data_IF_653103141390
#
_entry.id   IF_653103141390
#
_cell.length_a   1.000
_cell.length_b   1.000
_cell.length_c   1.000
_cell.angle_alpha   90.00
_cell.angle_beta   90.00
_cell.angle_gamma   90.00
#
_symmetry.space_group_name_H-M   'P 1'
#
loop_
_entity.id
_entity.type
_entity.pdbx_description
1 polymer ?
#
# COMPACT_ATOMS: atom_id res chain seq x y z
N UNK A 1 -14.37 16.48 5.33
CA UNK A 1 -13.54 15.68 5.84
C UNK A 1 -13.22 14.21 5.36
N UNK A 2 -12.40 13.95 4.34
CA UNK A 2 -12.75 12.39 3.56
C UNK A 2 -12.99 11.34 4.70
N UNK A 3 -13.80 10.24 3.57
CA UNK A 3 -14.19 8.93 4.68
C UNK A 3 -13.42 7.94 4.02
N UNK A 4 -12.97 6.74 4.28
CA UNK A 4 -13.17 5.42 3.73
C UNK A 4 -14.88 5.34 3.63
N UNK A 5 -14.61 4.80 2.22
CA UNK A 5 -15.69 3.30 1.84
C UNK A 5 -16.32 2.59 2.94
N UNK A 6 -17.24 1.89 3.06
CA UNK A 6 -17.14 0.52 3.71
C UNK A 6 -16.24 -0.38 3.18
N UNK A 7 -16.16 -1.00 1.70
CA UNK A 7 -14.71 -1.88 1.81
C UNK A 7 -13.40 -1.20 1.87
N UNK A 8 -13.15 -0.24 1.83
CA UNK A 8 -12.06 0.52 2.23
C UNK A 8 -11.79 0.55 3.52
N UNK A 9 -12.50 0.76 4.45
CA UNK A 9 -12.82 0.18 5.98
C UNK A 9 -12.29 -1.44 6.29
N UNK A 10 -12.65 -2.37 5.36
CA UNK A 10 -12.85 -3.41 5.76
C UNK A 10 -11.73 -4.08 5.34
N UNK A 11 -11.14 -3.49 4.16
CA UNK A 11 -9.97 -3.82 3.66
C UNK A 11 -8.09 -3.27 4.83
N UNK A 12 -8.87 -2.17 5.20
CA UNK A 12 -7.78 -1.83 6.08
C UNK A 12 -7.81 -2.68 7.39
N UNK A 13 -9.13 -2.79 7.50
CA UNK A 13 -9.19 -3.77 9.04
C UNK A 13 -8.04 -4.99 8.82
N UNK A 14 -8.03 -5.99 7.72
CA UNK A 14 -7.71 -6.99 7.99
C UNK A 14 -6.24 -6.56 7.69
N UNK A 15 -5.35 -5.47 7.72
CA UNK A 15 -3.88 -5.04 8.17
C UNK A 15 -3.54 -5.05 9.25
N UNK A 16 -2.11 -4.94 9.79
CA UNK A 16 -1.45 -4.93 10.69
C UNK A 16 -1.91 -3.65 11.07
N UNK A 17 -1.75 -3.27 12.81
CA UNK A 17 -2.56 -2.30 13.14
C UNK A 17 -1.49 -0.92 12.80
N UNK A 18 -0.32 -1.48 12.44
CA UNK A 18 0.72 0.06 12.40
C UNK A 18 0.14 0.97 10.89
N UNK A 19 -0.47 -0.41 10.13
CA UNK A 19 -0.58 0.30 8.39
C UNK A 19 -2.47 0.87 9.01
N UNK A 20 -3.05 0.34 9.60
CA UNK A 20 -4.42 0.76 9.94
C UNK A 20 -4.28 2.50 10.75
N UNK A 21 -3.46 2.87 11.61
CA UNK A 21 -2.91 3.73 12.41
C UNK A 21 -2.75 4.86 11.56
N UNK A 22 -1.84 4.53 10.86
CA UNK A 22 -1.00 5.31 9.59
C UNK A 22 -2.29 5.99 8.72
N UNK A 23 -2.89 5.00 7.78
CA UNK A 23 -4.16 5.25 6.62
C UNK A 23 -5.46 5.85 7.35
N UNK A 24 -5.29 5.47 8.70
CA UNK A 24 -6.82 6.23 9.89
C UNK A 24 -5.82 7.99 9.74
N UNK A 25 -4.49 8.34 9.69
CA UNK A 25 -4.40 9.33 10.11
C UNK A 25 -4.16 10.13 8.85
N UNK A 26 -3.75 9.24 7.73
CA UNK A 26 -3.59 10.02 6.31
C UNK A 26 -5.12 10.16 5.23
N UNK A 27 -6.27 9.50 5.56
CA UNK A 27 -7.15 10.04 5.21
C UNK A 27 -7.80 11.68 5.77
N UNK A 28 -7.38 11.96 6.98
CA UNK A 28 -7.84 13.10 7.62
C UNK A 28 -7.57 14.48 6.72
N UNK A 29 -6.14 14.07 5.67
CA UNK A 29 -5.70 15.11 4.97
C UNK A 29 -5.53 14.94 3.75
N UNK A 30 -5.48 13.30 3.07
CA UNK A 30 -5.73 13.51 1.37
C UNK A 30 -7.02 12.15 1.52
N UNK A 31 -7.52 12.43 0.48
CA UNK A 31 -8.57 11.36 -0.25
C UNK A 31 -8.29 10.55 -0.89
N UNK A 32 -8.49 8.76 -0.29
CA UNK A 32 -7.64 7.83 -0.84
C UNK A 32 -8.54 6.49 -0.73
N UNK A 33 -8.25 5.60 -1.51
CA UNK A 33 -8.98 4.21 -1.31
C UNK A 33 -7.96 3.35 -1.03
N UNK A 34 -9.01 2.17 -0.28
CA UNK A 34 -8.12 0.80 0.25
C UNK A 34 -8.15 0.11 -0.59
N UNK A 35 -7.40 -0.27 -1.60
CA UNK A 35 -7.82 -1.15 -2.42
C UNK A 35 -7.45 -2.46 -2.53
N UNK A 36 -6.61 -2.97 -0.96
CA UNK A 36 -6.14 -4.46 -1.14
C UNK A 36 -5.77 -4.91 0.49
N UNK A 37 -5.91 -5.25 1.09
CA UNK A 37 -4.85 -5.73 2.47
C UNK A 37 -4.82 -7.16 2.26
N UNK A 38 -5.63 -7.70 3.79
CA UNK A 38 -5.35 -9.75 3.70
C UNK A 38 -5.87 -9.98 1.94
N UNK A 39 -4.20 -11.03 1.25
CA UNK A 39 -4.30 -11.45 0.53
C UNK A 39 -4.62 -12.65 0.44
N UNK A 40 -5.63 -13.78 0.16
CA UNK A 40 -5.61 -15.40 0.38
C UNK A 40 -5.12 -16.30 -1.14
N UNK A 41 -4.86 -17.20 -0.63
CA UNK A 41 -3.92 -18.14 -1.38
C UNK A 41 -4.03 -18.24 -3.17
N UNK A 42 -5.17 -18.01 -3.11
CA UNK A 42 -6.05 -18.60 -4.33
C UNK A 42 -5.85 -17.18 -5.19
N UNK A 43 -6.03 -16.01 -4.37
CA UNK A 43 -5.81 -14.76 -5.18
C UNK A 43 -4.24 -14.55 -5.18
N UNK A 44 -3.50 -14.84 -4.46
CA UNK A 44 -1.84 -14.54 -4.86
C UNK A 44 -1.55 -15.66 -5.66
N UNK A 45 -1.85 -16.31 -6.16
CA UNK A 45 -1.71 -17.75 -6.96
C UNK A 45 -2.01 -17.30 -8.45
N UNK A 46 -3.40 -16.78 -8.48
CA UNK A 46 -3.89 -16.06 -9.29
C UNK A 46 -3.70 -15.09 -10.22
N UNK A 47 -2.94 -13.85 -9.04
CA UNK A 47 -1.96 -12.81 -9.25
C UNK A 47 -0.69 -12.91 -10.14
N UNK A 48 -0.02 -14.32 -9.57
CA UNK A 48 1.27 -14.84 -9.53
C UNK A 48 1.14 -15.43 -11.00
N UNK A 49 0.19 -16.08 -11.66
CA UNK A 49 -0.15 -17.09 -12.92
C UNK A 49 -0.24 -15.87 -14.08
N UNK A 50 -1.12 -14.80 -13.66
CA UNK A 50 -1.49 -13.84 -14.59
C UNK A 50 0.12 -12.84 -14.85
N UNK A 51 0.92 -13.01 -14.28
CA UNK A 51 1.95 -11.82 -14.29
C UNK A 51 1.80 -10.38 -13.48
N UNK A 52 0.68 -10.77 -12.75
CA UNK A 52 0.78 -9.43 -11.57
C UNK A 52 1.63 -9.31 -10.29
N UNK A 53 2.02 -10.18 -9.93
CA UNK A 53 3.16 -10.27 -9.29
C UNK A 53 4.45 -11.05 -9.37
N UNK A 54 5.42 -11.20 -8.67
CA UNK A 54 6.77 -11.58 -8.55
C UNK A 54 6.64 -12.66 -7.84
N UNK A 55 5.74 -12.56 -6.67
CA UNK A 55 5.70 -13.62 -5.45
C UNK A 55 4.28 -14.52 -4.97
N UNK A 56 4.33 -15.79 -5.22
CA UNK A 56 3.45 -16.66 -4.90
C UNK A 56 3.17 -16.91 -3.01
N UNK A 57 2.06 -17.56 -3.17
CA UNK A 57 1.73 -17.58 -1.50
C UNK A 57 2.70 -18.72 -1.48
N UNK A 58 2.76 -18.78 0.09
CA UNK A 58 2.86 -17.45 1.33
C UNK A 58 3.45 -16.61 1.25
N UNK A 59 4.33 -16.16 0.20
CA UNK A 59 5.76 -15.50 0.15
C UNK A 59 5.25 -13.68 0.17
N UNK A 60 4.21 -13.77 -0.11
CA UNK A 60 3.49 -12.03 -0.34
C UNK A 60 3.18 -10.94 0.89
N UNK A 61 4.20 -10.03 1.05
CA UNK A 61 3.29 -9.25 2.06
C UNK A 61 1.83 -9.52 2.51
N UNK A 62 1.25 -8.92 1.39
CA UNK A 62 -0.37 -9.57 1.81
C UNK A 62 -1.05 -10.87 2.32
N UNK A 63 -0.12 -12.19 1.92
CA UNK A 63 -0.62 -12.92 2.69
C UNK A 63 -0.84 -13.33 4.20
N UNK A 64 0.37 -12.33 4.95
CA UNK A 64 0.13 -12.61 6.20
C UNK A 64 -1.14 -11.68 7.35
N UNK A 65 -1.40 -12.77 8.19
CA UNK A 65 -2.91 -11.92 8.80
C UNK A 65 -2.52 -12.12 10.16
N UNK A 66 -2.53 -10.09 10.46
CA UNK A 66 -3.31 -9.54 9.59
C UNK A 66 -2.55 -9.05 8.39
N UNK A 67 -2.26 -8.44 7.54
CA UNK A 67 -1.33 -8.13 6.49
C UNK A 67 -0.40 -7.19 6.65
N UNK A 68 0.73 -7.32 6.20
CA UNK A 68 2.11 -6.73 6.35
C UNK A 68 2.12 -5.44 5.30
N UNK A 69 0.83 -5.56 4.03
CA UNK A 69 0.90 -4.87 3.06
C UNK A 69 -0.15 -4.46 2.88
N UNK A 70 -0.84 -3.50 2.21
CA UNK A 70 -1.73 -2.56 1.95
C UNK A 70 -1.82 -1.57 1.22
N UNK A 71 -2.74 -2.22 -0.08
CA UNK A 71 -2.33 -1.20 -1.50
C UNK A 71 -3.28 0.18 -1.35
N UNK A 72 -3.03 1.52 -1.69
CA UNK A 72 -3.54 2.10 -0.98
C UNK A 72 -3.41 3.26 -2.52
N UNK A 73 -4.18 4.03 -2.78
CA UNK A 73 -4.59 5.18 -4.42
C UNK A 73 -5.03 6.46 -3.54
N UNK A 74 -4.33 7.54 -4.26
CA UNK A 74 -5.33 8.54 -4.32
C UNK A 74 -6.52 8.68 -4.76
N UNK A 75 -7.89 8.89 -4.15
CA UNK A 75 -9.25 8.87 -5.30
C UNK A 75 -9.47 10.26 -5.53
N UNK A 76 -9.76 11.02 -7.20
CA UNK A 76 -10.13 9.43 -7.57
C UNK A 76 -8.95 8.65 -8.13
N UNK A 77 -9.38 7.13 -8.50
CA UNK A 77 -8.40 6.72 -9.08
C UNK A 77 -7.95 6.89 -10.50
N UNK A 78 -6.85 7.29 -10.32
CA UNK A 78 -5.98 7.58 -11.57
C UNK A 78 -4.62 7.15 -12.14
N UNK A 79 -4.14 5.48 -12.69
CA UNK A 79 -3.42 4.70 -12.90
C UNK A 79 -2.02 5.79 -13.62
N UNK A 80 -2.72 6.88 -14.42
CA UNK A 80 -1.77 7.39 -15.45
C UNK A 80 -1.07 9.03 -14.63
N UNK A 81 -1.59 9.23 -13.47
CA UNK A 81 -1.32 10.39 -12.76
C UNK A 81 -0.20 9.86 -11.85
N UNK A 82 1.23 9.37 -12.46
CA UNK A 82 2.06 8.66 -11.64
C UNK A 82 2.84 9.84 -10.67
N UNK A 83 2.75 11.07 -11.00
CA UNK A 83 3.21 12.13 -10.09
C UNK A 83 2.39 12.38 -8.83
N UNK A 84 1.04 12.31 -8.99
CA UNK A 84 -0.20 12.42 -8.33
C UNK A 84 0.05 11.06 -7.08
N UNK A 85 0.61 10.01 -7.48
CA UNK A 85 0.51 8.49 -6.60
C UNK A 85 2.11 9.16 -6.15
N UNK A 86 3.15 9.45 -7.10
CA UNK A 86 4.23 9.74 -6.27
C UNK A 86 3.95 11.11 -4.90
N UNK A 87 3.86 12.02 -4.97
CA UNK A 87 2.97 13.02 -4.16
C UNK A 87 2.43 12.36 -2.81
N UNK A 88 1.28 11.42 -3.25
CA UNK A 88 0.57 10.71 -2.54
C UNK A 88 1.72 9.57 -1.16
N UNK A 89 2.51 9.38 -2.11
CA UNK A 89 3.42 8.23 -1.50
C UNK A 89 4.43 8.83 -0.35
N UNK A 90 5.09 10.40 -1.03
CA UNK A 90 5.90 11.12 0.01
C UNK A 90 5.02 11.75 0.96
N UNK A 91 3.43 12.13 0.93
CA UNK A 91 3.26 12.49 2.39
C UNK A 91 3.01 10.95 3.43
N UNK A 92 2.88 9.87 2.97
CA UNK A 92 2.26 8.72 3.33
C UNK A 92 3.36 8.31 3.97
N UNK A 93 4.83 8.50 3.46
CA UNK A 93 6.13 7.73 3.72
C UNK A 93 6.23 8.69 5.10
N UNK A 94 6.57 10.38 5.12
CA UNK A 94 6.63 11.28 5.97
C UNK A 94 5.75 11.52 7.14
N UNK A 95 4.66 11.36 6.86
CA UNK A 95 3.51 10.50 7.83
C UNK A 95 4.01 9.23 8.95
N UNK A 96 4.10 8.78 8.31
CA UNK A 96 4.74 7.38 8.84
C UNK A 96 6.12 7.66 9.69
N UNK A 97 6.91 7.98 9.38
CA UNK A 97 8.11 8.39 10.21
C UNK A 97 7.90 9.13 11.20
N UNK A 98 6.97 10.16 11.17
CA UNK A 98 6.55 10.95 11.96
C UNK A 98 5.92 10.19 13.52
N UNK A 99 5.13 8.92 13.16
CA UNK A 99 4.21 7.98 13.77
C UNK A 99 5.41 7.15 14.52
N UNK A 100 6.53 7.11 13.86
CA UNK A 100 7.75 6.04 14.19
C UNK A 100 7.21 4.85 13.67
N UNK A 101 6.94 4.60 12.65
CA UNK A 101 6.20 3.38 11.49
C UNK A 101 7.27 3.55 10.90
N UNK A 102 7.71 1.91 10.47
CA UNK A 102 9.03 2.16 9.32
C UNK A 102 8.37 1.42 7.80
N UNK A 103 8.17 2.30 6.92
CA UNK A 103 7.20 1.55 5.90
C UNK A 103 8.10 1.68 4.19
N UNK A 104 8.31 0.65 3.56
CA UNK A 104 8.77 0.53 1.69
C UNK A 104 7.53 0.68 1.33
N UNK A 105 7.62 1.54 0.50
CA UNK A 105 6.76 1.66 -0.60
C UNK A 105 7.37 1.09 -2.36
N UNK A 106 6.49 0.67 -2.79
CA UNK A 106 6.46 -0.26 -3.85
C UNK A 106 6.99 0.94 -5.33
N UNK A 107 6.83 2.09 -5.39
CA UNK A 107 7.58 3.06 -5.85
C UNK A 107 9.26 3.34 -5.69
N UNK A 108 9.56 2.47 -4.43
CA UNK A 108 10.71 2.94 -3.85
C UNK A 108 11.54 1.80 -2.90
N UNK A 109 11.34 0.61 -3.82
CA UNK A 109 11.49 -0.74 -3.14
C UNK A 109 13.66 -0.30 -2.44
N UNK A 110 14.05 0.06 -2.80
CA UNK A 110 15.63 0.03 -2.11
C UNK A 110 15.51 1.37 -0.94
N UNK A 111 14.40 2.11 -0.62
CA UNK A 111 14.59 3.35 -0.17
C UNK A 111 15.51 4.30 -0.03
N UNK A 112 15.51 4.61 -1.53
CA UNK A 112 16.83 5.31 -1.60
C UNK A 112 16.37 6.93 -2.05
N UNK A 113 15.25 7.26 -1.87
CA UNK A 113 14.22 8.07 -2.07
C UNK A 113 14.34 8.35 -3.60
N UNK A 114 15.19 7.67 -4.53
CA UNK A 114 15.10 7.85 -5.88
C UNK A 114 14.06 7.33 -6.86
N UNK A 115 12.73 7.58 -7.69
CA UNK A 115 12.24 6.58 -8.07
C UNK A 115 12.21 6.28 -9.36
N UNK A 116 13.09 6.55 -10.14
CA UNK A 116 13.46 6.34 -11.36
C UNK A 116 14.67 4.75 -11.56
N UNK A 117 14.94 4.77 -10.22
CA UNK A 117 16.00 3.62 -10.67
C UNK A 117 15.19 2.59 -10.25
N UNK A 118 14.18 2.18 -10.21
CA UNK A 118 13.54 0.77 -10.08
C UNK A 118 13.35 -0.05 -11.35
N UNK A 119 13.12 -1.66 -11.19
CA UNK A 119 13.18 -2.18 -11.81
C UNK A 119 11.79 -2.48 -12.34
N UNK A 120 10.82 -2.89 -11.16
CA UNK A 120 9.47 -3.02 -11.26
C UNK A 120 9.02 -1.88 -9.74
N UNK A 121 7.72 -1.07 -10.43
CA UNK A 121 6.98 0.12 -9.72
C UNK A 121 5.68 -0.56 -9.36
N UNK A 122 5.23 -0.84 -8.50
CA UNK A 122 4.26 -0.88 -7.55
C UNK A 122 3.27 -0.07 -6.93
N UNK A 123 3.49 1.32 -7.75
CA UNK A 123 2.66 2.48 -6.81
C UNK A 123 1.59 2.29 -5.82
N UNK A 124 0.64 1.60 -5.60
CA UNK A 124 0.16 1.63 -4.65
C UNK A 124 0.17 0.93 -3.37
N UNK A 125 1.26 -0.13 -3.58
CA UNK A 125 1.98 -0.80 -2.52
C UNK A 125 2.61 -0.29 -1.62
N UNK A 126 1.74 -0.10 0.16
CA UNK A 126 3.06 -0.02 1.17
C UNK A 126 3.22 -1.02 2.10
N UNK A 127 4.28 -1.19 2.55
CA UNK A 127 4.62 -2.51 3.48
C UNK A 127 4.86 -1.98 5.12
N UNK A 128 4.88 -2.58 6.03
CA UNK A 128 5.56 -2.28 7.32
C UNK A 128 6.75 -2.97 7.02
N UNK A 129 7.63 -2.16 7.63
CA UNK A 129 9.02 -3.17 7.86
C UNK A 129 9.14 -3.91 9.19
N UNK A 130 9.71 -5.04 9.58
CA UNK A 130 9.81 -5.96 10.64
C UNK A 130 8.58 -6.31 10.62
#
# INVERSE_FOLDING_TARGET
>A
MPRYSKRSKERLASCDQRLQDLFNEVIKHIDCSILEGNRSKERQNKLYDEGKTKVRYPNGRHNSNPSKACDVTPYPVDWEDRERQTLFAGFVLGMARSMGISIRWGGDWDMDFQVMDNRFDDFPHFEVRG
#
